data_IF_437705262283
#
_entry.id   IF_437705262283
#
_cell.length_a   1.000
_cell.length_b   1.000
_cell.length_c   1.000
_cell.angle_alpha   90.00
_cell.angle_beta   90.00
_cell.angle_gamma   90.00
#
_symmetry.space_group_name_H-M   'P 1'
#
loop_
_entity.id
_entity.type
_entity.pdbx_description
1 polymer ?
#
# COMPACT_ATOMS: atom_id res chain seq x y z
N UNK A 1 -2.89 7.94 11.76
CA UNK A 1 -2.39 6.93 11.73
C UNK A 1 -1.18 7.62 10.56
N UNK A 2 -0.18 6.29 10.86
CA UNK A 2 0.89 6.65 9.68
C UNK A 2 1.48 5.25 9.49
N UNK A 3 1.68 4.65 7.57
CA UNK A 3 2.30 3.79 7.74
C UNK A 3 3.91 3.88 7.66
N UNK A 4 4.69 2.91 7.97
CA UNK A 4 6.17 2.79 8.04
C UNK A 4 6.71 1.74 7.81
N UNK A 5 7.83 1.54 6.89
CA UNK A 5 8.21 -0.15 6.19
C UNK A 5 9.67 0.48 6.23
N UNK A 6 10.57 -0.41 6.59
CA UNK A 6 12.08 -0.29 7.16
C UNK A 6 12.57 -0.81 4.99
N UNK A 7 13.33 0.52 4.13
CA UNK A 7 13.82 -0.12 3.45
C UNK A 7 15.10 -0.38 3.49
N UNK A 8 16.13 -1.51 2.86
CA UNK A 8 17.23 -1.72 3.16
C UNK A 8 18.63 -0.63 2.65
N UNK A 9 18.28 0.20 1.57
CA UNK A 9 18.82 1.20 0.93
C UNK A 9 19.04 2.02 1.65
N UNK A 10 17.91 2.78 2.43
CA UNK A 10 17.78 4.40 2.81
C UNK A 10 17.42 4.24 4.31
N UNK A 11 16.87 3.44 4.82
CA UNK A 11 16.23 3.44 6.37
C UNK A 11 14.72 3.44 6.01
N UNK A 12 13.79 4.11 6.70
CA UNK A 12 12.50 4.18 7.16
C UNK A 12 11.92 4.88 5.99
N UNK A 13 11.14 4.58 5.36
CA UNK A 13 9.94 5.71 4.45
C UNK A 13 8.49 5.24 5.47
N UNK A 14 8.35 6.77 5.95
CA UNK A 14 7.28 6.88 6.96
C UNK A 14 5.76 8.16 5.86
N UNK A 15 5.08 7.98 5.80
CA UNK A 15 3.53 8.24 5.27
C UNK A 15 2.74 8.41 6.15
N UNK A 16 2.18 9.88 6.31
CA UNK A 16 1.06 10.15 6.90
C UNK A 16 -0.22 10.18 5.52
N UNK A 17 -1.44 10.08 6.32
CA UNK A 17 -2.54 10.54 5.22
C UNK A 17 -2.61 11.90 4.93
N UNK A 18 -2.12 13.23 6.00
CA UNK A 18 -1.61 14.20 5.33
C UNK A 18 -0.92 14.41 4.25
N UNK A 19 0.34 13.61 3.82
CA UNK A 19 1.14 13.70 2.75
C UNK A 19 0.10 13.02 1.43
N UNK A 20 -1.22 11.82 1.83
CA UNK A 20 -1.65 11.67 0.32
C UNK A 20 -2.53 12.82 0.43
N UNK A 21 -2.92 13.26 0.95
CA UNK A 21 -3.93 14.74 0.46
C UNK A 21 -3.26 16.03 -0.02
N UNK A 22 -1.87 16.14 0.09
CA UNK A 22 -1.24 17.28 -0.68
C UNK A 22 -1.00 17.07 -1.49
N UNK A 23 -1.83 18.04 -2.56
CA UNK A 23 -1.53 18.45 -3.72
C UNK A 23 0.00 18.64 -4.52
N UNK A 24 0.66 19.39 -3.47
CA UNK A 24 2.37 19.88 -3.59
C UNK A 24 3.05 18.51 -3.81
N UNK A 25 2.77 17.75 -3.39
CA UNK A 25 3.34 16.10 -3.31
C UNK A 25 2.89 15.50 -4.81
N UNK A 26 1.86 16.03 -5.05
CA UNK A 26 1.45 15.32 -6.37
C UNK A 26 0.10 14.46 -6.16
N UNK A 27 -1.00 14.05 -7.08
CA UNK A 27 -1.84 13.14 -7.14
C UNK A 27 -1.52 11.76 -6.77
N UNK A 28 -1.75 11.26 -5.66
CA UNK A 28 -1.67 9.60 -5.97
C UNK A 28 -3.00 9.63 -6.45
N UNK A 29 -3.09 8.32 -7.37
CA UNK A 29 -4.05 7.74 -7.68
C UNK A 29 -3.12 6.39 -8.59
N UNK A 30 -4.52 5.39 -7.91
CA UNK A 30 -3.88 3.95 -8.20
C UNK A 30 -3.56 3.44 -9.28
N UNK A 31 -4.57 4.11 -10.91
CA UNK A 31 -3.80 3.93 -11.83
C UNK A 31 -2.35 4.25 -12.35
N UNK A 32 -2.23 4.66 -11.89
CA UNK A 32 -0.49 5.53 -11.68
C UNK A 32 0.43 4.26 -11.33
N UNK A 33 0.23 3.70 -10.48
CA UNK A 33 0.82 2.30 -9.95
C UNK A 33 0.77 1.23 -10.51
N UNK A 34 1.89 0.52 -10.92
CA UNK A 34 1.99 -0.92 -12.06
C UNK A 34 2.90 -1.71 -10.78
N UNK A 35 2.32 -3.09 -10.99
CA UNK A 35 2.78 -4.36 -10.51
C UNK A 35 3.00 -5.41 -11.84
N UNK A 36 4.02 -5.89 -11.80
CA UNK A 36 4.16 -7.00 -12.54
C UNK A 36 3.44 -8.13 -12.41
N UNK A 37 2.79 -9.01 -13.51
CA UNK A 37 1.92 -9.83 -13.42
C UNK A 37 2.31 -10.69 -12.33
N UNK A 38 3.83 -11.17 -12.56
CA UNK A 38 4.37 -12.27 -11.20
C UNK A 38 4.62 -11.67 -9.83
N UNK A 39 4.53 -10.38 -9.32
CA UNK A 39 4.62 -10.14 -8.06
C UNK A 39 2.75 -9.99 -7.86
N UNK A 40 1.96 -10.05 -8.55
CA UNK A 40 0.29 -10.28 -8.83
C UNK A 40 0.38 -11.97 -8.74
N UNK A 41 1.06 -12.80 -8.98
CA UNK A 41 0.61 -13.96 -8.88
C UNK A 41 0.97 -14.50 -7.90
N UNK A 42 1.71 -13.68 -7.07
CA UNK A 42 2.32 -14.31 -5.49
C UNK A 42 1.28 -13.99 -4.67
N UNK A 43 0.38 -13.13 -4.60
CA UNK A 43 -0.37 -12.66 -3.95
C UNK A 43 -1.69 -13.52 -3.74
N UNK A 44 -1.99 -13.43 -2.11
CA UNK A 44 -3.22 -14.30 -1.95
C UNK A 44 -4.16 -14.60 -2.62
N UNK A 45 -4.47 -12.86 -3.11
CA UNK A 45 -5.52 -12.72 -4.32
C UNK A 45 -4.97 -11.98 -5.64
N UNK A 46 -4.57 -12.79 -6.73
CA UNK A 46 -3.74 -12.18 -8.10
C UNK A 46 -4.80 -11.18 -8.33
N UNK A 47 -6.14 -10.75 -7.96
CA UNK A 47 -6.91 -9.74 -8.31
C UNK A 47 -7.06 -8.61 -7.33
N UNK A 48 -6.71 -9.01 -6.35
CA UNK A 48 -6.37 -7.70 -5.23
C UNK A 48 -6.54 -6.20 -5.65
N UNK A 49 -5.68 -6.25 -7.02
CA UNK A 49 -5.48 -4.55 -7.08
C UNK A 49 -6.25 -3.89 -7.66
N UNK A 50 -6.48 -5.31 -8.89
CA UNK A 50 -8.29 -4.42 -9.57
C UNK A 50 -9.05 -4.34 -8.84
N UNK A 51 -9.47 -5.20 -8.32
CA UNK A 51 -10.77 -5.01 -6.72
C UNK A 51 -10.42 -3.87 -6.00
N UNK A 52 -8.97 -3.34 -6.08
CA UNK A 52 -9.13 -2.25 -5.21
C UNK A 52 -9.26 -1.13 -6.00
N UNK A 53 -8.86 -1.05 -7.36
CA UNK A 53 -8.71 -0.12 -8.70
C UNK A 53 -10.11 0.11 -8.42
N UNK A 54 -11.52 -0.82 -8.02
CA UNK A 54 -12.95 -0.68 -8.53
C UNK A 54 -13.50 -0.52 -7.21
N UNK A 55 -12.80 -0.16 -6.23
CA UNK A 55 -13.66 0.34 -5.10
C UNK A 55 -14.00 -0.58 -4.36
N UNK A 56 -13.53 -2.49 -4.31
CA UNK A 56 -13.98 -3.05 -3.85
C UNK A 56 -13.39 -3.41 -2.47
N UNK A 57 -14.04 -3.36 -1.35
CA UNK A 57 -13.57 -3.34 -0.04
C UNK A 57 -13.10 -4.77 0.14
N UNK A 58 -11.75 -5.48 0.57
CA UNK A 58 -11.88 -6.08 1.36
C UNK A 58 -11.49 -6.58 2.72
N UNK A 59 -11.85 -7.87 3.54
CA UNK A 59 -11.30 -7.65 5.29
C UNK A 59 -9.48 -7.36 4.86
N UNK A 60 -8.92 -6.85 5.65
CA UNK A 60 -7.22 -7.18 5.90
C UNK A 60 -7.03 -8.35 6.18
N UNK A 61 -5.99 -9.19 5.84
CA UNK A 61 -5.42 -10.05 6.38
C UNK A 61 -5.28 -9.73 7.87
N UNK A 62 -5.36 -10.76 9.30
CA UNK A 62 -4.84 -10.20 10.62
C UNK A 62 -3.73 -10.68 10.84
N UNK A 63 -3.07 -8.90 10.69
CA UNK A 63 -1.44 -8.94 11.13
C UNK A 63 -1.07 -8.74 12.47
N UNK A 64 -0.27 -10.05 12.52
CA UNK A 64 0.13 -9.98 14.21
C UNK A 64 1.24 -9.03 14.52
N UNK A 65 0.85 -8.01 15.15
CA UNK A 65 1.78 -6.78 15.34
C UNK A 65 2.79 -7.33 15.71
N UNK A 66 4.57 -7.17 14.85
CA UNK A 66 5.65 -7.33 16.04
C UNK A 66 5.79 -6.28 16.91
N UNK A 67 5.31 -5.30 17.22
CA UNK A 67 5.50 -4.20 18.51
C UNK A 67 3.48 -3.90 18.65
N UNK A 68 3.74 -4.51 19.66
CA UNK A 68 2.52 -3.59 20.30
C UNK A 68 2.57 -2.16 21.20
N UNK A 69 1.60 -1.32 20.10
CA UNK A 69 1.04 0.30 20.36
C UNK A 69 0.76 0.70 22.16
#
# INVERSE_FOLDING_TARGET
YSVIVHETDTGYAQSFLEDIQNEQMGLLNLEGIIFSEQVQSEWADPNMYENLKQGIKFHNPHVNLQVEV
#
